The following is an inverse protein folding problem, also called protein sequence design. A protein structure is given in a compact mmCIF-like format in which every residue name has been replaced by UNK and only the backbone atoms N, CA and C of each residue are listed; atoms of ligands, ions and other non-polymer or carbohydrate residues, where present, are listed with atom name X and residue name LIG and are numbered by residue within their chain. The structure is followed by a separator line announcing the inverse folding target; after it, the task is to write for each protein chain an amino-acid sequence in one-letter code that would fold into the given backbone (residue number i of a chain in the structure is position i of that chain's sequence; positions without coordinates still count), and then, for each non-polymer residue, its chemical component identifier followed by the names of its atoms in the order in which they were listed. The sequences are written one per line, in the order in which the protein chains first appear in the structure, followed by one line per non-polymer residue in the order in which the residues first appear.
data_IF_840425202073
#
_entry.id   IF_840425202073
#
_cell.length_a   1.000
_cell.length_b   1.000
_cell.length_c   1.000
_cell.angle_alpha   90.00
_cell.angle_beta   90.00
_cell.angle_gamma   90.00
#
_symmetry.space_group_name_H-M   'P 1'
#
loop_
_entity.id
_entity.type
_entity.pdbx_description
1 polymer ?
#
# COMPACT_ATOMS: atom_id res chain seq x y z
N UNK A 1 4.48 -4.45 41.26
CA UNK A 1 5.45 -4.93 40.36
C UNK A 1 4.37 -5.99 39.20
N UNK A 2 2.87 -5.91 38.77
CA UNK A 2 2.84 -6.70 38.11
C UNK A 2 2.13 -5.77 36.61
N UNK A 3 2.13 -4.25 37.51
CA UNK A 3 1.72 -3.24 36.11
C UNK A 3 3.17 -2.85 35.49
N UNK A 4 4.38 -3.21 36.32
CA UNK A 4 5.19 -2.75 35.36
C UNK A 4 6.08 -3.31 34.47
N UNK A 5 5.81 -5.22 34.70
CA UNK A 5 5.74 -5.77 33.29
C UNK A 5 4.30 -5.68 32.57
N UNK A 6 3.48 -5.77 32.44
CA UNK A 6 2.49 -5.37 31.35
C UNK A 6 3.35 -4.17 30.86
N UNK A 7 3.52 -2.96 31.19
CA UNK A 7 3.68 -1.48 30.91
C UNK A 7 5.31 -1.95 29.86
N UNK A 8 5.78 -2.63 30.27
CA UNK A 8 6.99 -3.32 29.33
C UNK A 8 6.96 -4.02 28.11
N UNK A 9 5.50 -4.82 28.49
CA UNK A 9 5.69 -5.98 27.25
C UNK A 9 4.40 -4.84 26.13
N UNK A 10 3.94 -3.65 26.33
CA UNK A 10 3.54 -2.46 25.89
C UNK A 10 4.66 -1.94 25.05
N UNK A 11 5.54 -1.69 25.40
CA UNK A 11 6.36 -0.74 24.99
C UNK A 11 7.04 -0.80 23.72
N UNK A 12 7.14 -2.51 23.63
CA UNK A 12 8.07 -2.83 22.39
C UNK A 12 6.96 -3.01 21.25
N UNK A 13 5.66 -3.09 21.53
CA UNK A 13 4.58 -3.09 20.85
C UNK A 13 3.98 -1.82 20.00
N UNK A 14 4.55 -0.93 21.00
CA UNK A 14 4.17 0.41 20.73
C UNK A 14 5.31 0.99 19.67
N UNK A 15 6.60 0.35 20.13
CA UNK A 15 7.45 0.93 19.40
C UNK A 15 7.52 0.54 17.82
N UNK A 16 7.10 -0.85 17.58
CA UNK A 16 7.27 -1.50 16.43
C UNK A 16 5.93 -1.03 15.87
N UNK A 17 4.95 -0.63 16.30
CA UNK A 17 3.60 0.24 15.65
C UNK A 17 4.36 1.36 15.23
N UNK A 18 4.71 2.21 15.97
CA UNK A 18 5.48 3.76 15.40
C UNK A 18 6.50 3.63 14.33
N UNK A 19 7.29 2.30 14.02
CA UNK A 19 8.27 1.98 13.38
C UNK A 19 7.68 1.72 11.77
N UNK A 20 6.87 0.97 11.96
CA UNK A 20 5.85 0.10 10.58
C UNK A 20 5.24 1.61 10.10
N UNK A 21 4.55 2.01 10.87
CA UNK A 21 3.56 3.21 10.43
C UNK A 21 4.78 4.23 9.56
N UNK A 22 5.67 4.61 10.41
CA UNK A 22 7.22 5.44 10.19
C UNK A 22 7.37 4.90 8.19
N UNK A 23 7.25 3.66 7.77
CA UNK A 23 7.83 3.37 6.78
C UNK A 23 6.43 2.86 5.95
N UNK A 24 5.21 2.68 6.24
CA UNK A 24 3.88 2.74 5.63
C UNK A 24 3.84 3.04 4.71
N UNK A 25 4.09 4.66 4.72
CA UNK A 25 3.83 6.06 3.51
C UNK A 25 4.58 5.74 2.66
N UNK A 26 6.42 5.72 2.63
CA UNK A 26 7.02 5.38 1.94
C UNK A 26 6.97 4.07 0.97
N UNK A 27 6.40 2.76 1.96
CA UNK A 27 6.22 2.11 1.44
C UNK A 27 5.00 1.86 0.45
N UNK A 28 3.90 2.25 0.43
CA UNK A 28 2.57 2.81 -0.35
C UNK A 28 3.29 3.66 -1.10
N UNK A 29 4.07 4.39 -1.57
CA UNK A 29 4.59 5.31 -2.53
C UNK A 29 5.44 4.48 -3.60
N UNK A 30 6.21 3.28 -2.72
CA UNK A 30 7.00 2.37 -3.84
C UNK A 30 5.77 1.42 -4.55
N UNK A 31 4.95 0.91 -4.04
CA UNK A 31 4.01 0.03 -4.44
C UNK A 31 3.07 0.74 -5.54
N UNK A 32 2.79 2.39 -5.30
CA UNK A 32 2.43 2.89 -6.32
C UNK A 32 2.98 3.02 -7.12
N UNK A 33 4.29 2.99 -7.27
CA UNK A 33 4.68 3.38 -8.53
C UNK A 33 5.73 2.15 -9.16
N UNK A 34 5.66 0.73 -8.47
CA UNK A 34 5.70 -0.42 -8.90
C UNK A 34 4.59 -0.85 -9.80
N UNK A 35 3.10 -0.63 -9.37
CA UNK A 35 1.93 -1.12 -10.05
C UNK A 35 2.02 -0.32 -11.29
N UNK A 36 2.35 1.09 -11.33
CA UNK A 36 1.86 2.13 -12.19
C UNK A 36 2.95 1.31 -13.23
N UNK A 37 4.39 1.05 -13.12
CA UNK A 37 5.18 0.77 -14.27
C UNK A 37 4.54 -1.41 -14.91
N UNK A 38 4.05 -1.71 -13.46
CA UNK A 38 3.82 -2.96 -14.08
C UNK A 38 2.68 -2.56 -15.61
N UNK A 39 1.75 -1.80 -14.56
CA UNK A 39 0.51 -1.55 -16.09
C UNK A 39 0.87 -1.38 -16.83
N UNK A 40 1.89 -0.58 -17.02
CA UNK A 40 2.35 0.66 -18.56
C UNK A 40 2.85 -0.52 -19.02
N UNK A 41 3.94 -1.02 -18.82
CA UNK A 41 4.50 -2.53 -19.36
C UNK A 41 3.54 -3.43 -19.83
N UNK A 42 2.41 -4.26 -19.08
CA UNK A 42 1.50 -5.00 -19.57
C UNK A 42 0.93 -4.69 -20.30
N UNK A 43 -0.09 -3.33 -20.12
CA UNK A 43 -1.29 -2.92 -20.43
C UNK A 43 -1.09 -2.64 -21.85
N UNK A 44 0.42 -1.68 -22.00
CA UNK A 44 1.06 -1.16 -23.05
C UNK A 44 1.04 -2.35 -24.40
N UNK A 45 1.46 -4.15 -23.88
CA UNK A 45 1.44 -4.68 -24.95
C UNK A 45 0.09 -4.99 -24.92
N UNK A 46 -0.72 -5.16 -24.15
CA UNK A 46 -2.13 -5.55 -25.03
C UNK A 46 -3.12 -4.48 -24.88
N UNK A 47 -2.59 -3.43 -25.54
CA UNK A 47 -3.34 -2.57 -26.06
C UNK A 47 -2.87 -2.52 -27.49
N UNK A 48 -1.21 -2.68 -27.81
CA UNK A 48 -1.33 -3.00 -29.07
C UNK A 48 -1.05 -4.02 -29.92
N UNK A 49 -1.78 -5.09 -29.15
CA UNK A 49 -2.28 -6.26 -29.37
C UNK A 49 -3.99 -6.57 -29.58
N UNK A 50 -4.53 -5.61 -29.69
CA UNK A 50 -5.82 -4.82 -29.48
C UNK A 50 -6.49 -5.93 -28.58
N UNK A 51 -6.35 -6.68 -27.22
CA UNK A 51 -6.93 -7.39 -26.61
C UNK A 51 -7.53 -6.71 -25.54
N UNK A 52 -7.04 -5.09 -25.30
CA UNK A 52 -8.13 -4.15 -24.81
C UNK A 52 -7.61 -2.78 -25.09
N UNK A 53 -8.68 -1.54 -24.89
CA UNK A 53 -8.38 -0.55 -25.15
C UNK A 53 -7.75 0.27 -23.91
N UNK A 54 -7.16 1.61 -24.58
CA UNK A 54 -6.65 2.44 -23.83
C UNK A 54 -7.85 2.68 -22.49
N UNK A 55 -9.22 2.56 -22.59
CA UNK A 55 -10.27 2.87 -21.37
C UNK A 55 -10.08 2.12 -20.32
N UNK A 56 -9.75 0.82 -20.94
CA UNK A 56 -9.73 -0.76 -20.11
C UNK A 56 -8.57 -0.29 -19.03
N UNK A 57 -7.70 0.34 -19.74
CA UNK A 57 -6.19 0.79 -18.81
C UNK A 57 -6.73 2.00 -17.62
N UNK A 58 -7.21 2.38 -18.11
CA UNK A 58 -7.18 3.68 -17.53
C UNK A 58 -8.10 3.73 -16.07
N UNK A 59 -9.63 2.83 -16.10
CA UNK A 59 -10.07 2.12 -15.75
C UNK A 59 -9.60 1.39 -14.24
N UNK A 60 -8.33 0.62 -14.83
CA UNK A 60 -7.51 -0.66 -13.90
C UNK A 60 -7.04 0.30 -13.11
N UNK A 61 -6.03 1.20 -13.44
CA UNK A 61 -5.30 2.49 -12.89
C UNK A 61 -6.03 2.76 -11.75
N UNK A 62 -7.39 3.56 -12.18
CA UNK A 62 -8.01 4.35 -11.01
C UNK A 62 -8.94 3.49 -9.95
N UNK A 63 -9.38 2.05 -10.29
CA UNK A 63 -9.61 0.83 -9.51
C UNK A 63 -8.05 0.30 -8.28
N UNK A 64 -6.98 0.13 -9.08
CA UNK A 64 -5.90 -0.16 -8.25
C UNK A 64 -5.93 0.56 -7.56
N UNK A 65 -5.94 2.15 -7.66
CA UNK A 65 -5.57 3.26 -6.68
C UNK A 65 -6.38 3.19 -5.62
N UNK A 66 -8.11 3.18 -5.85
CA UNK A 66 -8.52 3.15 -4.84
C UNK A 66 -8.61 1.41 -3.87
N UNK A 67 -7.84 1.16 -4.42
CA UNK A 67 -7.35 -0.05 -3.33
C UNK A 67 -6.14 0.45 -2.69
N UNK A 68 -5.89 0.58 -2.75
CA UNK A 68 -4.22 1.15 -1.66
C UNK A 68 -5.04 2.61 -0.76
N UNK A 69 -5.47 2.96 -1.73
CA UNK A 69 -6.20 4.07 -0.06
C UNK A 69 -6.81 3.36 1.29
N UNK A 70 -7.35 2.45 1.51
CA UNK A 70 -7.90 1.79 2.56
C UNK A 70 -6.97 1.30 3.19
N UNK A 71 -6.15 1.03 2.40
CA UNK A 71 -4.68 -0.15 3.21
C UNK A 71 -4.21 1.11 4.20
N UNK A 72 -3.80 2.33 3.59
CA UNK A 72 -2.68 3.43 4.21
C UNK A 72 -4.08 3.91 5.12
N UNK A 73 -5.28 4.18 5.23
CA UNK A 73 -6.14 4.63 6.44
C UNK A 73 -5.92 2.95 7.51
N UNK A 74 -6.24 2.14 7.33
CA UNK A 74 -6.00 0.81 8.15
C UNK A 74 -4.75 0.80 8.78
N UNK A 75 -3.61 0.70 8.16
CA UNK A 75 -2.16 1.11 8.28
C UNK A 75 -1.98 2.15 9.64
N UNK A 76 -2.91 3.44 9.59
CA UNK A 76 -2.89 4.54 10.21
C UNK A 76 -3.83 4.36 11.50
N UNK A 77 -4.53 3.52 11.49
CA UNK A 77 -5.34 3.13 12.74
C UNK A 77 -4.36 1.51 13.64
N UNK A 78 -3.92 1.62 12.98
CA UNK A 78 -3.08 0.55 13.71
C UNK A 78 -1.78 1.03 14.77
N UNK A 79 -1.64 2.65 14.33
CA UNK A 79 -0.67 3.57 14.98
C UNK A 79 -1.01 4.16 16.15
#
# INVERSE_FOLDING_TARGET
EDFEKENQGLYEPSFRAQFLSGIIQPAMLFLANLNYVAIAALGGYWVVSGSMTLGDIQAFIQYSRQFTNPITQIASQMN
#
